data_IF_945012203301
#
_entry.id   IF_945012203301
#
_cell.length_a   1.000
_cell.length_b   1.000
_cell.length_c   1.000
_cell.angle_alpha   90.00
_cell.angle_beta   90.00
_cell.angle_gamma   90.00
#
_symmetry.space_group_name_H-M   'P 1'
#
loop_
_entity.id
_entity.type
_entity.pdbx_description
1 polymer ?
#
# COMPACT_ATOMS: atom_id res chain seq x y z
N UNK A 1 -5.65 -14.94 -16.73
CA UNK A 1 -5.47 -13.50 -16.05
C UNK A 1 -6.44 -13.47 -14.67
N UNK A 2 -6.74 -14.37 -14.08
CA UNK A 2 -7.73 -13.97 -13.01
C UNK A 2 -6.52 -13.68 -11.69
N UNK A 3 -5.50 -13.58 -11.63
CA UNK A 3 -3.98 -13.80 -10.45
C UNK A 3 -4.65 -12.06 -9.96
N UNK A 4 -5.49 -10.85 -10.27
CA UNK A 4 -4.92 -9.74 -9.97
C UNK A 4 -6.86 -9.40 -9.66
N UNK A 5 -7.75 -10.39 -8.89
CA UNK A 5 -9.01 -9.84 -9.49
C UNK A 5 -10.16 -9.50 -8.19
N UNK A 6 -9.01 -9.43 -6.66
CA UNK A 6 -9.17 -9.11 -5.75
C UNK A 6 -8.18 -8.27 -4.96
N UNK A 7 -6.87 -7.88 -5.32
CA UNK A 7 -5.96 -7.00 -4.91
C UNK A 7 -6.67 -5.78 -5.03
N UNK A 8 -5.80 -4.89 -3.99
CA UNK A 8 -6.72 -3.69 -3.72
C UNK A 8 -5.91 -2.52 -2.88
N UNK A 9 -6.03 -1.20 -3.03
CA UNK A 9 -5.76 -0.48 -1.86
C UNK A 9 -6.33 0.15 -0.91
N UNK A 10 -6.21 -0.21 0.34
CA UNK A 10 -6.96 0.97 1.79
C UNK A 10 -6.36 2.23 1.68
N UNK A 11 -7.61 2.79 2.35
CA UNK A 11 -6.90 4.60 2.44
C UNK A 11 -7.37 4.52 4.25
N UNK A 12 -8.10 3.30 4.91
CA UNK A 12 -8.48 3.49 6.09
C UNK A 12 -7.69 4.22 7.14
N UNK A 13 -5.95 4.11 7.13
CA UNK A 13 -5.10 4.74 7.67
C UNK A 13 -4.92 6.02 7.63
N UNK A 14 -5.48 6.09 6.40
CA UNK A 14 -5.79 8.13 6.23
C UNK A 14 -6.81 8.45 7.04
N UNK A 15 -7.81 7.97 7.02
CA UNK A 15 -8.65 8.77 7.47
C UNK A 15 -9.02 8.44 8.45
N UNK A 16 -8.31 7.71 9.66
CA UNK A 16 -8.10 7.68 11.02
C UNK A 16 -6.94 8.28 11.31
N UNK A 17 -5.92 9.01 10.42
CA UNK A 17 -4.61 9.94 11.21
C UNK A 17 -5.25 11.18 10.62
N UNK A 18 -6.61 11.89 9.78
CA UNK A 18 -7.38 12.72 10.04
C UNK A 18 -8.31 13.07 11.07
N UNK A 19 -8.97 11.85 11.60
CA UNK A 19 -9.94 11.97 12.86
C UNK A 19 -8.87 11.84 14.15
N UNK A 20 -7.76 11.49 13.61
CA UNK A 20 -6.40 11.68 15.14
C UNK A 20 -5.95 13.08 15.57
N UNK A 21 -6.01 13.46 14.30
CA UNK A 21 -5.42 14.69 14.65
C UNK A 21 -6.00 16.31 14.18
N UNK A 22 -7.81 15.85 14.12
CA UNK A 22 -9.03 16.15 14.57
C UNK A 22 -8.86 17.22 12.97
N UNK A 23 -8.74 16.81 11.78
CA UNK A 23 -8.57 17.45 10.34
C UNK A 23 -10.02 17.12 9.58
N UNK A 24 -10.84 18.01 9.50
CA UNK A 24 -12.05 17.39 8.78
C UNK A 24 -11.49 17.56 7.27
N UNK A 25 -12.32 16.26 6.71
CA UNK A 25 -12.29 16.32 4.97
C UNK A 25 -11.97 17.73 4.41
N UNK A 26 -12.96 18.60 4.34
CA UNK A 26 -12.94 19.93 3.21
C UNK A 26 -11.47 20.27 3.77
N UNK A 27 -11.30 20.57 5.31
CA UNK A 27 -9.62 21.22 5.34
C UNK A 27 -8.90 20.97 4.61
N UNK A 28 -8.45 19.11 5.04
CA UNK A 28 -7.36 18.08 4.26
C UNK A 28 -7.77 18.71 2.34
N UNK A 29 -8.38 18.77 2.02
CA UNK A 29 -8.91 18.61 0.86
C UNK A 29 -8.26 20.16 -0.03
N UNK A 30 -8.86 21.31 0.95
CA UNK A 30 -7.98 22.35 0.44
C UNK A 30 -6.21 22.76 0.97
N UNK A 31 -5.93 22.09 2.03
CA UNK A 31 -4.46 21.41 2.54
C UNK A 31 -3.52 21.16 1.97
N UNK A 32 -3.73 19.53 1.13
CA UNK A 32 -3.18 18.63 0.79
C UNK A 32 -3.62 19.16 -0.85
N UNK A 33 -4.40 20.30 -1.27
CA UNK A 33 -4.55 20.58 -2.13
C UNK A 33 -5.15 19.46 -3.02
N UNK A 34 -5.92 18.57 -3.11
CA UNK A 34 -6.32 17.76 -3.87
C UNK A 34 -7.81 18.02 -3.76
N UNK A 35 -8.63 17.91 -5.08
CA UNK A 35 -9.68 18.31 -5.88
C UNK A 35 -10.93 16.88 -5.14
N UNK A 36 -12.20 17.49 -5.69
CA UNK A 36 -13.41 16.70 -4.73
C UNK A 36 -13.45 15.19 -5.54
N UNK A 37 -13.26 14.69 -6.33
CA UNK A 37 -12.79 13.89 -7.25
C UNK A 37 -11.56 12.83 -6.47
N UNK A 38 -10.42 13.62 -6.43
CA UNK A 38 -9.51 12.39 -5.60
C UNK A 38 -10.46 11.89 -4.42
N UNK A 39 -10.70 12.81 -3.51
CA UNK A 39 -11.27 12.74 -2.05
C UNK A 39 -11.98 11.73 -2.66
N UNK A 40 -13.08 11.83 -3.31
CA UNK A 40 -14.04 10.63 -3.46
C UNK A 40 -13.34 9.28 -3.82
N UNK A 41 -12.87 9.14 -4.43
CA UNK A 41 -11.78 7.84 -5.15
C UNK A 41 -11.09 7.37 -3.45
N UNK A 42 -10.59 8.00 -3.04
CA UNK A 42 -9.77 7.66 -1.70
C UNK A 42 -10.65 7.25 -0.56
N UNK A 43 -12.12 7.75 -0.71
CA UNK A 43 -13.15 7.13 0.13
C UNK A 43 -14.07 5.73 -0.09
N UNK A 44 -13.69 5.83 -1.78
CA UNK A 44 -14.08 4.40 -1.76
C UNK A 44 -13.18 3.28 -2.43
N UNK A 45 -12.09 3.94 -2.02
CA UNK A 45 -10.33 2.92 -2.04
C UNK A 45 -10.04 2.65 -3.46
N UNK A 46 -10.79 3.80 -4.36
CA UNK A 46 -10.10 3.68 -5.86
C UNK A 46 -8.50 3.95 -5.51
N UNK A 47 -7.63 4.00 -7.02
CA UNK A 47 -6.61 4.34 -7.71
C UNK A 47 -6.77 5.71 -8.26
N UNK A 48 -5.57 6.26 -6.67
CA UNK A 48 -4.94 7.46 -7.39
C UNK A 48 -3.53 7.61 -7.89
N UNK A 49 -2.96 8.51 -8.20
CA UNK A 49 -1.66 8.91 -9.04
C UNK A 49 -0.91 8.91 -8.11
N UNK A 50 0.60 8.86 -8.15
CA UNK A 50 1.65 8.62 -7.21
C UNK A 50 1.46 9.92 -6.55
N UNK A 51 1.31 11.22 -7.62
CA UNK A 51 1.44 12.50 -7.33
C UNK A 51 0.84 12.73 -6.27
N UNK A 52 -0.35 12.52 -6.36
CA UNK A 52 -1.38 12.81 -5.18
C UNK A 52 -1.14 12.14 -3.76
N UNK A 53 -0.48 10.51 -3.63
CA UNK A 53 0.50 10.11 -2.68
C UNK A 53 1.44 11.14 -1.93
N UNK A 54 2.25 11.57 -2.74
CA UNK A 54 3.37 11.86 -2.50
C UNK A 54 2.90 13.55 -1.66
N UNK A 55 1.53 14.04 -2.19
CA UNK A 55 1.26 15.42 -1.90
C UNK A 55 0.47 15.17 -0.58
N UNK A 56 0.10 13.88 -0.18
CA UNK A 56 -0.80 13.09 1.08
C UNK A 56 0.43 13.51 2.35
N UNK A 57 1.63 12.32 1.83
CA UNK A 57 2.76 12.19 2.40
C UNK A 57 3.75 13.71 2.80
N UNK A 58 3.60 14.77 2.00
CA UNK A 58 3.96 16.22 2.47
C UNK A 58 3.06 16.34 3.45
N UNK A 59 2.03 16.79 2.93
CA UNK A 59 1.30 17.48 3.98
C UNK A 59 0.91 16.69 5.66
N UNK A 60 1.30 15.59 5.64
CA UNK A 60 1.30 14.65 7.01
C UNK A 60 2.73 14.91 7.82
N UNK A 61 3.53 14.87 6.44
CA UNK A 61 4.97 14.63 7.00
C UNK A 61 5.40 13.02 7.26
N UNK A 62 4.58 12.06 6.45
CA UNK A 62 4.76 10.14 6.78
C UNK A 62 4.60 9.62 5.43
N UNK A 63 4.83 8.74 5.65
CA UNK A 63 5.44 7.78 4.55
C UNK A 63 4.14 7.20 4.20
N UNK A 64 4.08 6.55 2.66
CA UNK A 64 2.47 6.18 2.21
C UNK A 64 2.35 5.00 3.10
N UNK A 65 2.93 4.21 3.75
CA UNK A 65 2.47 3.08 4.42
C UNK A 65 1.90 3.43 5.80
N UNK A 66 1.75 4.72 6.38
CA UNK A 66 1.15 5.09 7.19
C UNK A 66 -0.20 5.71 6.47
N UNK A 67 -0.60 5.77 5.57
CA UNK A 67 -1.70 6.46 5.07
C UNK A 67 -2.48 5.39 4.10
N UNK A 68 -2.05 4.52 3.64
CA UNK A 68 -2.22 3.37 2.56
C UNK A 68 -2.37 2.05 2.94
N UNK A 69 -2.84 0.80 2.76
CA UNK A 69 -2.85 -0.28 2.87
C UNK A 69 -2.78 -1.00 1.36
N UNK A 70 -1.49 -1.98 1.18
CA UNK A 70 -1.93 -3.03 0.33
C UNK A 70 -2.56 -4.11 0.57
N UNK A 71 -3.69 -4.74 0.49
CA UNK A 71 -4.66 -5.63 0.75
C UNK A 71 -4.29 -6.79 -0.49
N UNK A 72 -3.97 -7.77 -0.25
CA UNK A 72 -3.32 -8.76 -1.05
C UNK A 72 -4.47 -9.93 -1.80
N UNK A 73 -4.15 -10.31 -3.12
CA UNK A 73 -5.43 -11.61 -3.50
C UNK A 73 -4.94 -12.89 -2.21
N UNK A 74 -6.40 -13.83 -2.13
CA UNK A 74 -6.28 -14.65 -1.30
C UNK A 74 -5.24 -15.99 -1.20
N UNK A 75 -4.18 -15.73 -2.42
CA UNK A 75 -3.40 -16.97 -2.66
C UNK A 75 -1.57 -16.28 -2.34
N UNK A 76 -1.83 -15.03 -1.78
CA UNK A 76 -0.28 -14.05 -1.73
C UNK A 76 0.55 -14.61 -0.67
N UNK A 77 -0.14 -15.50 0.37
CA UNK A 77 0.12 -16.31 1.51
C UNK A 77 1.45 -17.29 0.83
N UNK A 78 0.51 -18.14 0.47
CA UNK A 78 0.79 -19.53 -0.28
C UNK A 78 2.18 -19.20 -1.46
N UNK A 79 2.07 -18.10 -2.16
CA UNK A 79 3.22 -17.26 -2.81
C UNK A 79 4.42 -17.19 -2.25
N UNK A 80 4.20 -16.14 -1.16
CA UNK A 80 5.10 -16.14 -0.27
C UNK A 80 5.82 -17.45 0.36
N UNK A 81 5.26 -18.21 1.07
CA UNK A 81 5.63 -19.41 1.28
C UNK A 81 6.57 -19.96 0.65
N UNK A 82 5.77 -20.64 -0.95
CA UNK A 82 6.24 -21.04 -1.78
C UNK A 82 7.67 -20.44 -2.00
N UNK A 83 8.12 -19.17 -2.26
CA UNK A 83 8.85 -18.37 -2.48
C UNK A 83 10.06 -18.24 -1.90
N UNK A 84 9.66 -18.82 -0.20
CA UNK A 84 10.65 -18.93 0.77
C UNK A 84 11.08 -20.06 0.71
N UNK A 85 10.59 -21.09 0.49
CA UNK A 85 10.84 -22.62 0.52
C UNK A 85 12.31 -22.74 -1.10
N UNK A 86 12.07 -22.40 -1.99
CA UNK A 86 12.22 -22.19 -3.49
C UNK A 86 14.01 -21.51 -2.76
N UNK A 87 13.48 -20.97 -2.14
CA UNK A 87 14.66 -19.62 -1.67
C UNK A 87 15.91 -20.41 -1.05
N UNK A 88 15.04 -20.81 0.34
CA UNK A 88 16.09 -21.69 1.28
C UNK A 88 16.57 -23.10 0.32
N UNK A 89 16.08 -23.72 -0.52
CA UNK A 89 17.01 -24.71 -1.68
C UNK A 89 17.71 -24.21 -2.26
N UNK A 90 17.80 -23.37 -3.02
CA UNK A 90 18.56 -22.34 -3.87
C UNK A 90 19.53 -22.02 -2.73
N UNK A 91 19.52 -21.67 -1.50
CA UNK A 91 20.68 -20.69 -0.73
C UNK A 91 21.36 -22.58 -0.34
N UNK A 92 21.16 -23.45 0.27
CA UNK A 92 21.47 -24.84 0.50
C UNK A 92 22.52 -25.51 -0.80
N UNK A 93 22.03 -25.10 -2.13
CA UNK A 93 22.64 -25.38 -3.21
C UNK A 93 23.97 -24.89 -3.46
N UNK A 94 23.76 -23.26 -3.44
CA UNK A 94 25.03 -22.36 -3.45
C UNK A 94 25.96 -22.64 -2.92
N UNK A 95 25.54 -22.90 -1.48
CA UNK A 95 26.84 -23.23 -0.37
C UNK A 95 27.62 -24.89 -0.56
N UNK A 96 26.55 -26.04 -0.87
CA UNK A 96 27.09 -26.94 -1.63
C UNK A 96 28.09 -26.47 -2.83
N UNK A 97 27.91 -26.01 -3.64
CA UNK A 97 28.79 -25.49 -4.85
C UNK A 97 29.89 -25.08 -4.97
N UNK A 98 29.85 -23.95 -3.60
CA UNK A 98 31.46 -23.80 -2.74
C UNK A 98 32.18 -24.94 -2.74
N UNK A 99 31.87 -25.91 -1.93
CA UNK A 99 32.47 -26.72 -1.35
C UNK A 99 33.15 -28.07 -2.74
N UNK A 100 32.38 -27.93 -3.75
CA UNK A 100 32.87 -28.80 -4.77
C UNK A 100 34.03 -27.84 -5.82
#
# INVERSE_FOLDING_TARGET
MEAYKKMRIEYTRLFNKLKSENIKQKDFKEQANINSNTLNKLLHNENVTLEIICRICDYFQCMPDEIMEFIPDSNYIEKQQAKQEVQAQIAELQEKLKTM
#
